data_IF_266981279667
#
_entry.id   IF_266981279667
#
_cell.length_a   1.000
_cell.length_b   1.000
_cell.length_c   1.000
_cell.angle_alpha   90.00
_cell.angle_beta   90.00
_cell.angle_gamma   90.00
#
_symmetry.space_group_name_H-M   'P 1'
#
loop_
_entity.id
_entity.type
_entity.pdbx_description
1 polymer ?
#
# COMPACT_ATOMS: atom_id res chain seq x y z
N UNK A 1 -15.06 -10.70 0.27
CA UNK A 1 -16.21 -10.52 1.59
C UNK A 1 -17.82 -11.38 1.44
N UNK A 2 -17.90 -12.17 2.09
CA UNK A 2 -19.35 -12.39 1.73
C UNK A 2 -20.70 -11.25 1.25
N UNK A 3 -21.29 -11.27 0.60
CA UNK A 3 -22.76 -10.78 0.05
C UNK A 3 -22.65 -9.39 0.63
N UNK A 4 -23.58 -9.99 2.09
CA UNK A 4 -23.88 -9.10 3.35
C UNK A 4 -22.79 -7.91 3.67
N UNK A 5 -21.78 -8.41 3.78
CA UNK A 5 -20.36 -7.46 4.14
C UNK A 5 -20.26 -6.14 3.27
N UNK A 6 -20.21 -6.84 1.70
CA UNK A 6 -20.31 -5.95 0.73
C UNK A 6 -21.28 -4.99 0.72
N UNK A 7 -22.50 -5.45 0.99
CA UNK A 7 -23.68 -4.35 0.71
C UNK A 7 -23.67 -3.54 2.14
N UNK A 8 -23.08 -3.76 3.08
CA UNK A 8 -22.76 -2.87 4.31
C UNK A 8 -22.18 -1.83 4.08
N UNK A 9 -21.10 -2.15 3.37
CA UNK A 9 -19.98 -1.49 2.92
C UNK A 9 -20.30 -0.20 2.17
N UNK A 10 -20.94 -0.67 0.56
CA UNK A 10 -21.32 -0.14 -0.14
C UNK A 10 -22.53 1.23 0.49
N UNK A 11 -23.40 0.55 1.16
CA UNK A 11 -24.28 1.34 2.35
C UNK A 11 -23.90 2.30 2.93
N UNK A 12 -22.69 2.29 3.29
CA UNK A 12 -21.83 2.94 4.31
C UNK A 12 -21.31 4.06 3.60
N UNK A 13 -20.37 3.78 2.39
CA UNK A 13 -20.06 4.53 1.50
C UNK A 13 -20.48 5.61 0.71
N UNK A 14 -22.18 4.92 0.68
CA UNK A 14 -23.19 5.71 -0.46
C UNK A 14 -23.94 7.26 0.50
N UNK A 15 -23.74 6.82 1.94
CA UNK A 15 -24.11 7.89 3.01
C UNK A 15 -22.90 9.23 2.70
N UNK A 16 -21.88 8.97 2.20
CA UNK A 16 -21.15 10.13 1.78
C UNK A 16 -20.51 10.31 0.51
N UNK A 17 -21.35 11.02 0.05
CA UNK A 17 -21.80 11.31 -1.51
C UNK A 17 -20.58 12.93 -1.69
N UNK A 18 -20.24 13.11 -0.66
CA UNK A 18 -19.99 14.96 -0.43
C UNK A 18 -18.55 15.30 -0.43
N UNK A 19 -17.80 15.04 -1.92
CA UNK A 19 -16.84 15.76 -2.11
C UNK A 19 -16.03 16.91 -1.67
N UNK A 20 -14.78 17.15 -0.40
CA UNK A 20 -14.55 18.30 -0.27
C UNK A 20 -14.38 19.59 -1.73
N UNK A 21 -14.64 20.67 -1.48
CA UNK A 21 -14.33 21.68 -2.01
C UNK A 21 -12.58 21.61 -2.97
N UNK A 22 -12.97 21.92 -4.66
CA UNK A 22 -11.71 21.99 -5.51
C UNK A 22 -10.61 22.37 -4.72
N UNK A 23 -10.54 23.33 -4.26
CA UNK A 23 -9.74 23.96 -3.76
C UNK A 23 -8.95 23.32 -2.71
N UNK A 24 -9.41 22.56 -1.98
CA UNK A 24 -8.85 21.76 -1.06
C UNK A 24 -8.58 20.40 -1.63
N UNK A 25 -9.35 19.74 -2.75
CA UNK A 25 -9.01 18.78 -3.37
C UNK A 25 -7.37 19.16 -4.30
N UNK A 26 -7.23 20.66 -4.80
CA UNK A 26 -6.37 20.40 -5.48
C UNK A 26 -5.11 20.69 -4.22
N UNK A 27 -5.10 21.43 -3.11
CA UNK A 27 -4.03 21.70 -2.22
C UNK A 27 -3.86 20.17 -1.52
N UNK A 28 -4.57 19.39 -1.49
CA UNK A 28 -3.37 18.57 -0.75
C UNK A 28 -3.27 17.28 -1.74
N UNK A 29 -3.83 17.31 -2.95
CA UNK A 29 -2.54 16.80 -4.20
C UNK A 29 -1.43 17.09 -4.32
N UNK A 30 -1.24 18.63 -4.14
CA UNK A 30 -0.40 19.25 -4.37
C UNK A 30 0.97 19.05 -3.48
N UNK A 31 0.09 19.45 -2.02
CA UNK A 31 0.85 19.20 -0.85
C UNK A 31 1.18 17.70 -0.40
N UNK A 32 0.50 16.67 -0.92
CA UNK A 32 1.04 15.20 -0.42
C UNK A 32 2.08 14.95 -0.26
N UNK A 33 3.44 15.68 -0.98
CA UNK A 33 4.91 14.97 -0.62
C UNK A 33 5.02 15.73 0.76
N UNK A 34 4.73 16.95 0.79
CA UNK A 34 4.82 17.83 2.61
C UNK A 34 4.72 17.13 3.52
N UNK A 35 2.98 16.56 3.35
CA UNK A 35 2.13 16.19 4.16
C UNK A 35 3.24 14.86 5.00
N UNK A 36 3.00 14.14 3.72
CA UNK A 36 4.28 12.74 3.68
C UNK A 36 5.73 12.80 4.80
N UNK A 37 6.10 14.01 4.13
CA UNK A 37 7.47 14.36 4.99
C UNK A 37 6.97 14.86 6.56
N UNK A 38 6.38 15.37 6.44
CA UNK A 38 6.17 16.28 7.90
C UNK A 38 5.50 14.39 9.12
N UNK A 39 4.89 13.96 8.50
CA UNK A 39 4.39 12.56 8.45
C UNK A 39 5.83 11.82 9.63
N UNK A 40 6.47 11.30 8.81
CA UNK A 40 8.03 10.93 8.73
C UNK A 40 8.54 11.40 10.02
N UNK A 41 8.92 13.22 9.58
CA UNK A 41 9.40 13.91 11.12
C UNK A 41 8.72 13.32 11.83
N UNK A 42 7.61 13.48 12.26
CA UNK A 42 7.16 13.42 13.59
C UNK A 42 7.10 11.35 14.26
N UNK A 43 6.73 10.58 13.05
CA UNK A 43 6.74 9.39 13.59
C UNK A 43 7.93 8.56 13.82
N UNK A 44 8.68 9.10 12.54
CA UNK A 44 10.09 8.62 12.12
C UNK A 44 9.97 6.79 11.92
N UNK A 45 10.91 5.73 12.50
CA UNK A 45 10.58 4.75 12.12
C UNK A 45 9.63 3.69 12.73
N UNK A 46 9.03 4.39 13.89
CA UNK A 46 8.10 3.37 14.79
C UNK A 46 6.79 3.83 14.53
N UNK A 47 6.05 3.76 13.44
CA UNK A 47 4.69 3.88 13.09
C UNK A 47 4.26 2.48 12.12
N UNK A 48 5.19 2.43 11.65
CA UNK A 48 4.70 0.99 10.70
C UNK A 48 5.90 -0.26 11.29
N UNK A 49 5.03 -1.74 11.24
CA UNK A 49 5.83 -2.32 11.91
C UNK A 49 6.49 -3.34 10.99
N UNK A 50 7.67 -3.75 10.90
CA UNK A 50 8.36 -4.93 10.32
C UNK A 50 7.69 -6.08 9.31
N UNK A 51 7.43 -6.29 8.12
CA UNK A 51 6.75 -7.36 7.36
C UNK A 51 6.96 -8.76 7.51
N UNK A 52 7.47 -9.14 8.75
CA UNK A 52 8.22 -10.85 8.78
C UNK A 52 7.14 -11.79 8.06
N UNK A 53 5.83 -11.60 7.07
CA UNK A 53 4.92 -12.62 6.25
C UNK A 53 5.42 -12.86 5.11
N UNK A 54 6.15 -11.67 4.71
CA UNK A 54 6.36 -11.35 2.94
C UNK A 54 6.71 -12.68 2.51
N UNK A 55 7.46 -13.07 2.74
CA UNK A 55 8.14 -14.86 2.14
C UNK A 55 7.13 -15.83 2.36
N UNK A 56 6.31 -15.69 3.31
CA UNK A 56 4.98 -16.65 3.20
C UNK A 56 4.16 -16.47 1.67
N UNK A 57 4.04 -15.00 2.21
CA UNK A 57 2.98 -14.68 1.15
C UNK A 57 3.23 -14.26 -0.16
N UNK A 58 4.63 -14.63 -0.53
CA UNK A 58 5.20 -13.77 -1.81
C UNK A 58 6.26 -14.94 -2.44
N UNK A 59 5.52 -16.61 -2.95
CA UNK A 59 6.32 -17.40 -3.36
C UNK A 59 7.91 -17.23 -4.15
N UNK A 60 7.97 -16.52 -4.34
CA UNK A 60 8.89 -15.81 -5.94
C UNK A 60 10.06 -15.58 -5.01
N UNK A 61 9.57 -14.32 -3.87
CA UNK A 61 10.67 -14.35 -2.91
C UNK A 61 11.64 -15.15 -2.10
N UNK A 62 10.81 -16.47 -1.79
CA UNK A 62 10.88 -17.53 -0.65
C UNK A 62 12.03 -18.26 -1.55
N UNK A 63 11.72 -18.42 -2.99
CA UNK A 63 11.77 -19.37 -4.12
C UNK A 63 13.40 -19.05 -4.81
N UNK A 64 13.47 -17.56 -4.64
CA UNK A 64 14.37 -16.75 -4.88
C UNK A 64 15.68 -16.91 -3.66
N UNK A 65 14.94 -16.93 -2.47
CA UNK A 65 16.20 -16.83 -0.92
C UNK A 65 16.25 -18.54 -1.04
N UNK A 66 15.63 -19.46 -1.11
CA UNK A 66 15.91 -21.21 -0.75
C UNK A 66 17.03 -21.63 -1.62
N UNK A 67 16.57 -21.04 -3.14
CA UNK A 67 17.58 -21.25 -3.92
C UNK A 67 18.73 -20.70 -4.39
N UNK A 68 19.35 -19.58 -3.53
CA UNK A 68 20.44 -18.54 -3.16
C UNK A 68 20.21 -17.57 -4.80
N UNK A 69 19.22 -17.42 -5.34
CA UNK A 69 19.35 -16.91 -6.18
C UNK A 69 19.07 -14.99 -6.22
N UNK A 70 19.88 -14.75 -7.02
CA UNK A 70 19.73 -12.73 -7.43
C UNK A 70 18.17 -12.09 -7.49
N UNK A 71 17.71 -11.99 -6.84
CA UNK A 71 16.38 -11.02 -7.10
C UNK A 71 16.56 -9.71 -7.01
N UNK A 72 15.71 -9.15 -7.82
CA UNK A 72 14.97 -7.84 -7.72
C UNK A 72 14.08 -7.18 -7.69
N UNK A 73 13.79 -6.51 -6.26
CA UNK A 73 12.51 -5.63 -5.88
C UNK A 73 12.72 -4.23 -6.37
N UNK A 74 11.59 -3.52 -6.73
CA UNK A 74 11.49 -2.36 -6.97
C UNK A 74 9.79 -1.81 -6.02
N UNK A 75 10.19 -1.34 -4.73
CA UNK A 75 9.12 -0.59 -3.94
C UNK A 75 8.94 0.95 -4.20
N UNK A 76 7.56 1.04 -4.63
CA UNK A 76 7.10 2.45 -4.67
C UNK A 76 6.36 2.79 -3.28
N UNK A 77 6.70 3.51 -2.99
CA UNK A 77 5.72 3.82 -1.77
C UNK A 77 6.60 3.37 -0.98
N UNK A 78 7.82 3.21 -0.53
CA UNK A 78 8.86 2.24 0.87
C UNK A 78 8.50 2.85 1.92
N UNK A 79 8.16 4.27 1.90
CA UNK A 79 8.32 4.87 3.54
C UNK A 79 9.69 4.31 3.98
N UNK A 80 9.76 3.80 5.38
CA UNK A 80 11.58 3.77 5.84
C UNK A 80 11.73 2.38 6.14
N UNK A 81 11.37 1.58 4.63
CA UNK A 81 12.20 0.15 4.16
C UNK A 81 10.70 -1.04 4.97
N UNK A 82 9.88 -0.68 5.98
CA UNK A 82 9.48 -2.13 7.20
C UNK A 82 9.00 -3.49 6.00
N UNK A 83 8.78 -3.30 4.57
CA UNK A 83 8.76 -4.34 3.83
C UNK A 83 9.89 -4.80 3.86
N UNK A 84 11.08 -4.15 3.06
CA UNK A 84 12.21 -4.81 2.15
C UNK A 84 13.48 -5.30 3.60
N UNK A 85 13.73 -4.49 4.81
CA UNK A 85 14.61 -4.95 5.41
C UNK A 85 14.45 -5.90 6.28
N UNK A 86 13.30 -6.80 6.79
CA UNK A 86 13.55 -8.20 6.61
C UNK A 86 13.25 -9.08 5.43
N UNK A 87 13.35 -8.72 4.82
CA UNK A 87 13.43 -9.50 3.25
C UNK A 87 14.77 -9.04 2.82
N UNK A 88 16.23 -8.64 3.11
CA UNK A 88 17.52 -8.27 2.90
C UNK A 88 18.09 -8.77 3.82
N UNK A 89 17.74 -9.10 5.49
CA UNK A 89 17.97 -9.86 6.74
C UNK A 89 18.09 -11.62 6.16
N UNK A 90 16.55 -11.87 5.09
CA UNK A 90 16.42 -13.44 4.91
C UNK A 90 17.61 -13.60 4.29
N UNK A 91 17.70 -12.36 2.58
CA UNK A 91 17.74 -13.22 1.30
C UNK A 91 19.23 -12.07 1.25
N UNK A 92 20.20 -12.36 1.63
CA UNK A 92 21.57 -11.18 1.19
C UNK A 92 22.10 -11.20 -0.62
N UNK A 93 21.03 -12.07 -1.14
CA UNK A 93 21.53 -11.63 -2.31
C UNK A 93 20.01 -11.18 -3.37
N UNK A 94 19.13 -10.83 -2.16
CA UNK A 94 17.93 -9.64 -2.83
C UNK A 94 18.78 -8.11 -2.94
N UNK A 95 18.35 -7.87 -4.03
CA UNK A 95 18.55 -6.39 -4.75
C UNK A 95 16.99 -5.80 -4.57
N UNK A 96 17.15 -4.69 -3.75
CA UNK A 96 16.00 -3.49 -3.42
C UNK A 96 16.21 -1.98 -3.65
N UNK A 97 15.40 -1.77 -4.90
CA UNK A 97 15.16 -0.74 -5.46
C UNK A 97 13.60 0.02 -4.46
N UNK A 98 14.23 1.31 -3.99
CA UNK A 98 13.10 1.59 -2.70
C UNK A 98 12.61 3.42 -3.73
N UNK A 99 11.66 3.10 -3.01
CA UNK A 99 11.30 5.18 -4.01
C UNK A 99 9.88 5.28 -3.30
N UNK A 100 10.14 6.45 -2.21
CA UNK A 100 8.76 7.78 -1.60
C UNK A 100 8.84 8.94 -1.73
N UNK A 101 7.89 9.29 -1.73
CA UNK A 101 7.90 11.02 -1.78
C UNK A 101 8.45 11.56 -0.90
N UNK A 102 8.52 11.19 0.34
CA UNK A 102 9.27 12.20 1.52
C UNK A 102 10.92 11.63 1.32
N UNK A 103 11.74 12.85 1.05
CA UNK A 103 13.43 12.67 0.68
C UNK A 103 13.31 12.15 2.09
N UNK A 104 13.23 12.74 3.48
CA UNK A 104 12.82 12.42 4.42
C UNK A 104 13.22 10.43 4.98
N UNK A 105 12.02 9.89 4.31
CA UNK A 105 11.69 8.57 3.89
C UNK A 105 13.38 7.86 3.31
N UNK A 106 13.03 8.53 2.19
CA UNK A 106 14.27 8.00 1.64
C UNK A 106 15.74 8.20 2.09
N UNK A 107 16.16 9.35 2.64
CA UNK A 107 17.22 9.21 3.56
C UNK A 107 17.21 8.50 4.14
N UNK A 108 16.20 7.50 5.36
CA UNK A 108 16.48 6.66 5.85
C UNK A 108 16.72 4.96 5.41
N UNK A 109 16.56 5.27 4.34
CA UNK A 109 17.22 3.95 2.96
C UNK A 109 17.84 4.24 1.79
N UNK A 110 18.96 3.26 2.10
CA UNK A 110 20.43 3.35 0.87
C UNK A 110 20.03 1.51 0.19
N UNK A 111 20.75 2.37 -1.39
CA UNK A 111 21.26 1.18 -2.37
C UNK A 111 20.48 0.56 -3.40
N UNK A 112 21.20 0.30 -4.28
CA UNK A 112 20.55 0.41 -5.90
C UNK A 112 20.97 -0.74 -7.58
N UNK A 113 20.23 -2.06 -8.08
CA UNK A 113 20.71 -2.49 -9.09
C UNK A 113 18.98 -3.28 -10.02
N UNK A 114 19.57 -3.54 -11.28
CA UNK A 114 18.48 -3.67 -12.12
C UNK A 114 17.75 -5.27 -12.20
N UNK A 115 16.36 -5.37 -12.32
CA UNK A 115 15.78 -6.80 -13.41
C UNK A 115 14.23 -7.06 -12.85
N UNK A 116 13.87 -6.56 -12.83
CA UNK A 116 12.41 -6.66 -11.40
C UNK A 116 10.74 -7.27 -12.21
N UNK A 117 10.47 -7.63 -11.09
CA UNK A 117 8.83 -8.18 -11.05
C UNK A 117 7.95 -6.67 -10.55
N UNK A 118 6.23 -6.09 -10.54
CA UNK A 118 5.78 -5.79 -9.47
C UNK A 118 5.23 -6.38 -8.38
N UNK A 119 5.23 -6.37 -7.27
CA UNK A 119 4.78 -6.70 -6.02
C UNK A 119 3.75 -5.48 -5.62
N UNK A 120 2.60 -5.36 -5.43
CA UNK A 120 1.64 -4.70 -5.15
C UNK A 120 0.92 -5.06 -4.02
N UNK A 121 0.79 -3.89 -2.67
CA UNK A 121 0.24 -4.54 -1.63
C UNK A 121 -0.38 -3.02 -1.16
N UNK A 122 -1.63 -2.95 -1.00
CA UNK A 122 -2.18 -1.61 -0.36
C UNK A 122 -3.52 -1.90 -0.24
N UNK A 123 -4.41 -1.07 0.96
CA UNK A 123 -5.96 -1.16 1.11
C UNK A 123 -6.43 -1.24 -0.22
N UNK A 124 -7.27 -2.28 0.38
CA UNK A 124 -8.35 -2.58 -0.92
C UNK A 124 -10.06 -1.72 -0.77
N UNK A 125 -10.64 -1.33 -1.68
CA UNK A 125 -12.06 -1.10 -1.22
C UNK A 125 -12.89 -1.68 -0.63
N UNK A 126 -13.49 -1.17 0.56
CA UNK A 126 -14.17 -1.58 1.96
C UNK A 126 -13.21 -2.11 2.67
N UNK A 127 -11.89 -1.76 2.65
CA UNK A 127 -11.18 -2.07 3.98
C UNK A 127 -11.91 -0.67 5.32
N UNK A 128 -11.32 -1.56 6.68
CA UNK A 128 -12.53 -1.41 7.71
C UNK A 128 -11.86 0.43 8.00
N UNK A 129 -10.70 0.60 7.54
CA UNK A 129 -9.92 2.17 7.38
C UNK A 129 -10.93 3.39 6.60
N UNK A 130 -11.04 2.40 5.84
CA UNK A 130 -12.14 3.80 4.31
C UNK A 130 -13.72 3.83 5.15
N UNK A 131 -14.29 2.92 5.56
CA UNK A 131 -15.62 2.61 6.04
C UNK A 131 -15.82 3.82 7.84
N UNK A 132 -14.74 3.82 8.17
CA UNK A 132 -14.65 4.63 9.32
C UNK A 132 -14.45 6.99 8.97
N UNK A 133 -14.04 7.15 7.78
CA UNK A 133 -14.13 8.46 7.38
C UNK A 133 -15.35 8.96 7.76
N UNK A 134 -15.36 10.06 8.30
CA UNK A 134 -16.64 10.86 8.56
C UNK A 134 -16.80 11.62 7.15
N UNK A 135 -17.84 12.52 7.24
CA UNK A 135 -18.10 13.14 5.58
C UNK A 135 -17.10 14.66 6.16
N UNK A 136 -16.93 15.16 4.30
CA UNK A 136 -15.16 16.06 4.44
C UNK A 136 -14.13 15.38 4.77
N UNK A 137 -13.76 13.98 4.53
CA UNK A 137 -12.59 13.47 3.67
C UNK A 137 -12.45 13.08 2.57
N UNK A 138 -13.85 12.93 1.68
CA UNK A 138 -13.47 12.33 0.67
C UNK A 138 -13.09 13.38 -0.49
N UNK A 139 -11.76 13.16 -1.04
CA UNK A 139 -11.45 14.14 -2.48
C UNK A 139 -12.20 13.38 -3.73
N UNK A 140 -11.85 12.22 -3.76
CA UNK A 140 -12.24 11.39 -4.97
C UNK A 140 -13.39 10.29 -4.48
N UNK A 141 -13.41 9.48 -5.86
CA UNK A 141 -13.35 7.87 -5.58
C UNK A 141 -12.64 7.14 -5.16
N UNK A 142 -12.80 6.38 -4.17
CA UNK A 142 -11.52 5.70 -3.39
C UNK A 142 -10.32 6.77 -2.36
N UNK A 143 -10.35 8.06 -2.93
CA UNK A 143 -9.63 9.45 -2.34
C UNK A 143 -9.81 9.66 -0.92
N UNK A 144 -9.26 9.64 0.07
CA UNK A 144 -9.50 10.45 1.12
C UNK A 144 -8.59 10.86 2.01
N UNK A 145 -8.44 11.99 2.61
CA UNK A 145 -7.38 12.68 3.04
C UNK A 145 -7.85 12.58 4.70
N UNK A 146 -6.48 11.90 5.49
CA UNK A 146 -6.56 11.77 7.00
C UNK A 146 -6.51 13.21 7.39
N UNK A 147 -6.37 13.26 8.55
CA UNK A 147 -6.31 14.24 10.01
C UNK A 147 -5.22 15.07 9.59
N UNK A 148 -3.88 14.38 9.18
CA UNK A 148 -2.55 14.71 9.39
C UNK A 148 -2.20 15.47 7.84
N UNK A 149 -3.49 15.34 7.08
CA UNK A 149 -3.32 16.09 5.67
C UNK A 149 -2.15 14.97 4.60
N UNK A 150 -2.38 13.53 5.17
CA UNK A 150 -2.04 12.67 4.21
C UNK A 150 -3.02 12.09 3.49
N UNK A 151 -2.43 11.27 2.44
CA UNK A 151 -3.80 10.72 2.03
C UNK A 151 -3.76 9.60 1.87
N UNK A 152 -4.69 8.56 1.87
CA UNK A 152 -5.00 7.04 1.94
C UNK A 152 -6.26 6.91 0.64
N UNK A 153 -5.74 6.06 -0.56
CA UNK A 153 -6.20 5.41 -1.72
C UNK A 153 -6.92 4.35 -1.52
N UNK A 154 -7.96 3.76 -1.97
CA UNK A 154 -8.52 2.24 -1.74
C UNK A 154 -8.54 1.76 -2.81
N UNK A 155 -7.95 0.54 -3.24
CA UNK A 155 -7.80 0.18 -4.61
C UNK A 155 -8.60 -1.21 -4.99
N UNK A 156 -9.20 -0.99 -6.12
CA UNK A 156 -10.04 -2.23 -6.85
C UNK A 156 -8.87 -3.04 -8.01
N UNK A 157 -9.36 -4.10 -8.04
CA UNK A 157 -8.47 -5.03 -8.64
C UNK A 157 -8.76 -4.56 -10.31
N UNK A 158 -9.77 -4.45 -11.00
CA UNK A 158 -10.12 -3.31 -12.08
C UNK A 158 -9.59 -2.10 -12.56
N UNK A 159 -9.20 -1.16 -11.34
CA UNK A 159 -8.24 -0.09 -11.37
C UNK A 159 -6.55 -0.74 -11.70
N UNK A 160 -6.26 -1.84 -10.43
CA UNK A 160 -4.67 -2.41 -10.51
C UNK A 160 -4.53 -2.96 -12.83
N UNK A 161 -5.60 -3.67 -13.25
CA UNK A 161 -5.49 -4.62 -14.16
C UNK A 161 -5.70 -3.31 -15.42
N UNK A 162 -6.01 -2.40 -15.32
CA UNK A 162 -6.06 -0.73 -15.99
C UNK A 162 -4.68 -0.42 -15.98
N UNK A 163 -4.18 0.28 -14.72
CA UNK A 163 -2.60 0.87 -15.13
C UNK A 163 -1.63 -0.52 -15.23
N UNK A 164 -1.78 -1.44 -14.83
CA UNK A 164 -0.23 -2.64 -15.26
C UNK A 164 -0.43 -3.24 -16.46
N UNK A 165 -1.83 -3.14 -16.78
CA UNK A 165 -2.14 -4.08 -17.99
C UNK A 165 -2.13 -3.45 -18.89
N UNK A 166 -3.16 -2.76 -18.78
CA UNK A 166 -3.83 -1.80 -20.17
C UNK A 166 -3.22 -0.95 -20.41
N UNK A 167 -2.38 0.05 -19.60
CA UNK A 167 -1.97 1.12 -19.73
C UNK A 167 -0.64 0.79 -19.70
N UNK A 168 -0.02 0.28 -18.37
CA UNK A 168 1.37 -0.84 -17.81
C UNK A 168 1.81 -1.78 -19.20
N UNK A 169 1.26 -2.32 -20.06
CA UNK A 169 1.98 -3.91 -20.47
C UNK A 169 2.44 -4.46 -20.34
N UNK A 170 2.06 -4.74 -18.73
CA UNK A 170 2.28 -5.92 -17.96
C UNK A 170 1.27 -7.19 -17.93
N UNK A 171 2.04 -8.67 -17.90
CA UNK A 171 1.13 -10.12 -17.73
C UNK A 171 0.51 -9.77 -15.92
N UNK A 172 -0.69 -9.55 -15.58
CA UNK A 172 -0.92 -10.41 -14.63
C UNK A 172 -0.74 -11.68 -14.00
N UNK A 173 -0.48 -11.31 -12.87
CA UNK A 173 0.12 -12.99 -12.50
C UNK A 173 -0.61 -13.48 -11.24
N UNK A 174 -1.19 -12.38 -10.33
CA UNK A 174 -2.15 -12.66 -9.36
C UNK A 174 -2.59 -11.05 -8.85
N UNK A 175 -3.71 -11.10 -8.46
CA UNK A 175 -4.84 -10.11 -7.98
C UNK A 175 -5.81 -10.19 -7.47
N UNK A 176 -5.76 -10.25 -5.98
CA UNK A 176 -6.72 -10.86 -5.18
C UNK A 176 -6.90 -9.99 -4.20
N UNK A 177 -7.80 -10.01 -3.22
CA UNK A 177 -7.96 -9.32 -2.13
C UNK A 177 -8.17 -10.42 -0.52
N UNK A 178 -6.76 -9.68 -0.03
CA UNK A 178 -6.14 -10.14 1.39
C UNK A 178 -7.34 -10.12 2.71
N UNK A 179 -7.31 -11.04 3.54
CA UNK A 179 -8.19 -10.23 4.75
C UNK A 179 -6.76 -10.56 5.54
N UNK A 180 -7.12 -9.53 6.87
CA UNK A 180 -6.15 -9.86 7.99
C UNK A 180 -6.92 -9.12 9.30
N UNK A 181 -6.60 -9.66 10.12
CA UNK A 181 -7.19 -9.46 11.76
C UNK A 181 -6.04 -8.22 11.91
N UNK A 182 -6.34 -6.98 12.43
CA UNK A 182 -5.47 -6.60 12.97
C UNK A 182 -5.68 -5.75 14.19
N UNK A 183 -5.40 -6.86 14.85
CA UNK A 183 -5.73 -6.87 17.02
C UNK A 183 -4.69 -5.56 17.76
N UNK A 184 -5.04 -4.14 17.84
CA UNK A 184 -4.49 -3.50 18.50
C UNK A 184 -4.90 -3.89 20.37
N UNK A 185 -4.05 -4.67 21.18
CA UNK A 185 -4.72 -5.23 22.42
C UNK A 185 -4.63 -4.03 23.27
N UNK A 186 -3.97 -2.56 23.40
CA UNK A 186 -4.12 -1.65 23.91
C UNK A 186 -4.99 -0.75 24.16
N UNK A 187 -5.35 -1.23 22.76
CA UNK A 187 -7.18 -0.23 22.90
C UNK A 187 -8.21 -1.09 22.75
N UNK A 188 -8.12 -2.61 23.00
CA UNK A 188 -8.96 -3.47 22.73
C UNK A 188 -10.16 -3.48 21.97
N UNK A 189 -9.23 -3.22 20.14
CA UNK A 189 -10.04 -2.98 19.15
C UNK A 189 -9.61 -4.11 18.17
N UNK A 190 -10.01 -4.92 17.69
CA UNK A 190 -10.10 -5.72 16.36
C UNK A 190 -10.63 -5.29 15.50
N UNK A 191 -9.98 -5.21 14.00
CA UNK A 191 -10.48 -4.80 13.01
C UNK A 191 -10.03 -5.68 11.91
N UNK A 192 -10.96 -6.07 11.20
CA UNK A 192 -10.64 -7.00 9.69
C UNK A 192 -10.39 -5.97 8.85
N UNK A 193 -9.23 -5.63 8.11
CA UNK A 193 -8.57 -5.37 7.34
C UNK A 193 -8.54 -6.10 6.25
N UNK A 194 -8.41 -5.45 4.86
CA UNK A 194 -9.03 -5.73 3.54
C UNK A 194 -7.85 -5.13 3.16
N UNK A 195 -7.21 -5.83 2.00
CA UNK A 195 -5.78 -5.51 1.26
C UNK A 195 -5.79 -6.06 -0.48
N UNK A 196 -5.64 -5.11 -0.80
CA UNK A 196 -5.17 -5.97 -2.27
C UNK A 196 -4.04 -6.80 -2.48
N UNK A 197 -3.76 -7.71 -2.76
CA UNK A 197 -2.43 -8.06 -2.57
C UNK A 197 -2.22 -8.89 -4.88
N UNK A 198 -1.36 -8.32 -4.90
CA UNK A 198 -1.14 -8.80 -6.85
C UNK A 198 0.36 -8.53 -7.10
N UNK A 199 0.62 -9.08 -8.14
CA UNK A 199 1.80 -9.48 -8.65
C UNK A 199 1.78 -9.47 -10.08
N UNK A 200 2.70 -8.62 -10.95
CA UNK A 200 2.72 -7.94 -12.51
C UNK A 200 3.75 -8.11 -12.72
N UNK A 201 4.01 -8.50 -13.86
CA UNK A 201 5.51 -9.11 -14.43
C UNK A 201 5.61 -8.40 -16.02
N UNK A 202 6.92 -7.58 -16.12
CA UNK A 202 7.04 -7.24 -17.83
C UNK A 202 7.19 -8.13 -18.72
N UNK A 203 6.63 -8.11 -19.82
CA UNK A 203 6.78 -8.98 -20.75
C UNK A 203 8.40 -9.34 -20.93
N UNK A 204 9.05 -10.64 -21.47
CA UNK A 204 10.59 -10.54 -21.53
C UNK A 204 10.60 -9.73 -23.11
#
# INVERSE_FOLDING_TARGET
MDAQTIERAKDILAQDNKLISKFWQDKYKAEAHKNWDKFYKRNTTNFFRDRHWTEREFEDLKKANDNNQPAVLLEIGCGVGNFVWPLLDSNPNLHANMCDFSPRAIDFVKVLKPGGKILFRDYALYDAAQLRFKPGHKLEEGLYVRQDGTLAYYFTKEFLNELFVAHGGLVELDNDYVRRQTTNAKLNISLDRLFLQAKFQKPE
#
